data_IF_358876805120
#
_entry.id   IF_358876805120
#
_cell.length_a   1.000
_cell.length_b   1.000
_cell.length_c   1.000
_cell.angle_alpha   90.00
_cell.angle_beta   90.00
_cell.angle_gamma   90.00
#
_symmetry.space_group_name_H-M   'P 1'
#
loop_
_entity.id
_entity.type
_entity.pdbx_description
1 polymer ?
#
# COMPACT_ATOMS: atom_id res chain seq x y z
N UNK A 1 24.88 -17.56 -0.59
CA UNK A 1 23.60 -17.72 -0.33
C UNK A 1 23.48 -16.18 0.61
N UNK A 2 22.99 -15.45 -0.37
CA UNK A 2 23.01 -13.91 0.50
C UNK A 2 21.34 -13.30 0.83
N UNK A 3 21.21 -13.71 2.04
CA UNK A 3 20.32 -13.40 2.97
C UNK A 3 20.00 -11.92 2.28
N UNK A 4 19.06 -11.81 1.65
CA UNK A 4 18.68 -10.28 1.76
C UNK A 4 17.28 -10.55 2.60
N UNK A 5 17.12 -10.17 3.45
CA UNK A 5 15.90 -10.69 4.71
C UNK A 5 14.82 -9.28 3.98
N UNK A 6 14.47 -9.66 2.42
CA UNK A 6 12.91 -8.61 2.62
C UNK A 6 12.04 -9.18 3.69
N UNK A 7 11.56 -8.31 4.26
CA UNK A 7 10.50 -8.41 5.60
C UNK A 7 9.45 -9.06 5.07
N UNK A 8 9.54 -9.87 5.64
CA UNK A 8 8.24 -11.14 4.76
C UNK A 8 7.26 -10.94 5.72
N UNK A 9 7.29 -9.62 5.96
CA UNK A 9 6.07 -9.65 6.83
C UNK A 9 4.65 -8.65 6.92
N UNK A 10 4.96 -7.43 5.57
CA UNK A 10 4.12 -6.96 5.33
C UNK A 10 3.82 -7.11 3.15
N UNK A 11 3.36 -7.38 2.90
CA UNK A 11 3.17 -6.39 0.87
C UNK A 11 2.16 -5.64 0.57
N UNK A 12 2.68 -5.02 0.30
CA UNK A 12 1.72 -4.13 -0.69
C UNK A 12 1.53 -4.94 -2.47
N UNK A 13 0.12 -4.33 -2.31
CA UNK A 13 -0.27 -4.72 -4.01
C UNK A 13 -1.10 -3.20 -3.71
N UNK A 14 -0.38 -2.27 -4.85
CA UNK A 14 -0.47 -1.27 -5.87
C UNK A 14 -1.42 -1.81 -7.11
N UNK A 15 -2.69 -1.83 -7.12
CA UNK A 15 -3.29 -1.86 -8.75
C UNK A 15 -2.87 -0.78 -9.53
N UNK A 16 -2.33 -0.86 -10.34
CA UNK A 16 -2.04 0.18 -11.21
C UNK A 16 -2.37 0.08 -12.79
N UNK A 17 -3.17 0.07 -13.43
CA UNK A 17 -4.05 -0.56 -14.68
C UNK A 17 -3.88 0.92 -15.39
N UNK A 18 -3.08 0.50 -16.97
CA UNK A 18 -3.54 0.59 -18.35
C UNK A 18 -2.45 0.37 -19.19
N UNK A 19 -2.55 -0.50 -19.61
CA UNK A 19 -1.49 -0.83 -21.36
C UNK A 19 -2.51 -0.87 -22.13
N UNK A 20 -1.97 -0.48 -23.68
CA UNK A 20 -2.66 -0.88 -24.80
C UNK A 20 -4.24 -2.15 -24.70
N UNK A 21 -3.43 -3.05 -23.57
CA UNK A 21 -4.23 -4.49 -23.67
C UNK A 21 -5.02 -4.81 -22.56
N UNK A 22 -5.45 -3.52 -21.59
CA UNK A 22 -6.65 -3.61 -20.51
C UNK A 22 -6.25 -4.61 -19.92
N UNK A 23 -4.90 -4.84 -19.28
CA UNK A 23 -4.17 -5.56 -18.52
C UNK A 23 -4.04 -4.89 -17.00
N UNK A 24 -4.11 -5.53 -16.21
CA UNK A 24 -3.86 -5.16 -14.55
C UNK A 24 -2.70 -5.20 -14.32
N UNK A 25 -1.82 -4.72 -13.77
CA UNK A 25 -0.14 -4.56 -13.01
C UNK A 25 -0.60 -4.46 -11.58
N UNK A 26 -0.08 -5.56 -11.14
CA UNK A 26 0.01 -5.79 -9.70
C UNK A 26 1.42 -6.43 -9.23
N UNK A 27 2.29 -5.20 -8.63
CA UNK A 27 3.45 -5.34 -8.28
C UNK A 27 3.39 -6.04 -6.69
N UNK A 28 4.44 -6.99 -6.40
CA UNK A 28 4.04 -7.22 -4.83
C UNK A 28 5.44 -6.42 -4.34
N UNK A 29 5.59 -5.53 -3.33
CA UNK A 29 6.73 -4.22 -2.64
C UNK A 29 6.51 -4.92 -1.24
N UNK A 30 7.64 -4.90 -0.49
CA UNK A 30 7.75 -4.97 0.60
C UNK A 30 9.13 -4.21 1.24
N UNK A 31 9.24 -4.18 2.42
CA UNK A 31 10.06 -3.08 2.66
C UNK A 31 11.61 -4.15 3.45
N UNK A 32 12.61 -3.53 3.23
CA UNK A 32 14.25 -4.21 3.60
C UNK A 32 14.46 -3.55 5.34
N UNK A 33 15.61 -3.66 5.69
CA UNK A 33 16.04 -3.70 6.54
C UNK A 33 16.87 -2.00 7.19
N UNK A 34 17.40 -1.50 6.16
CA UNK A 34 16.66 0.13 6.10
C UNK A 34 15.80 0.54 6.11
N UNK A 35 14.73 -0.03 5.95
CA UNK A 35 13.57 0.63 5.56
C UNK A 35 13.05 1.09 4.07
N UNK A 36 13.47 0.55 3.44
CA UNK A 36 13.46 1.24 1.85
C UNK A 36 12.40 -0.73 1.23
N UNK A 37 11.64 0.46 0.09
CA UNK A 37 10.15 -0.26 -0.52
C UNK A 37 10.98 -1.08 -1.40
N UNK A 38 10.82 -2.78 -1.60
CA UNK A 38 11.70 -3.41 -2.40
C UNK A 38 10.22 -4.35 -3.17
N UNK A 39 10.62 -3.98 -4.66
CA UNK A 39 9.64 -5.20 -5.34
C UNK A 39 10.09 -6.30 -5.57
N UNK A 40 9.51 -7.25 -5.38
CA UNK A 40 10.28 -8.45 -5.33
C UNK A 40 9.55 -9.57 -6.28
N UNK A 41 8.32 -9.05 -6.55
CA UNK A 41 7.58 -9.52 -8.18
C UNK A 41 6.59 -8.71 -8.17
N UNK A 42 6.07 -9.27 -9.38
CA UNK A 42 4.50 -8.80 -9.97
C UNK A 42 3.72 -9.80 -10.97
N UNK A 43 2.62 -9.54 -11.11
CA UNK A 43 1.77 -10.16 -12.22
C UNK A 43 1.07 -9.25 -13.11
N UNK A 44 0.98 -9.82 -14.23
CA UNK A 44 0.29 -8.93 -15.16
C UNK A 44 -1.03 -9.62 -15.12
N UNK A 45 -2.26 -9.41 -14.35
CA UNK A 45 -4.03 -10.13 -14.98
C UNK A 45 -4.45 -9.37 -15.80
N UNK A 46 -5.86 -10.45 -16.62
CA UNK A 46 -6.63 -9.92 -17.68
C UNK A 46 -7.95 -9.07 -17.05
N UNK A 47 -8.14 -9.46 -15.70
CA UNK A 47 -9.52 -8.66 -14.91
C UNK A 47 -8.51 -8.63 -13.16
N UNK A 48 -9.97 -7.38 -12.85
CA UNK A 48 -9.77 -7.39 -10.96
C UNK A 48 -10.97 -8.24 -10.76
N UNK A 49 -10.64 -9.46 -10.72
CA UNK A 49 -12.19 -10.45 -10.29
C UNK A 49 -11.48 -11.43 -9.14
N UNK A 50 -12.79 -11.58 -8.20
CA UNK A 50 -12.14 -12.96 -7.33
C UNK A 50 -11.35 -13.79 -7.31
N UNK A 51 -11.66 -14.41 -8.91
CA UNK A 51 -11.03 -15.62 -9.83
C UNK A 51 -9.42 -15.21 -9.60
N UNK A 52 -9.04 -14.24 -10.59
CA UNK A 52 -8.10 -13.62 -10.91
C UNK A 52 -7.02 -13.55 -9.77
N UNK A 53 -7.75 -13.05 -9.04
CA UNK A 53 -6.64 -12.76 -7.41
C UNK A 53 -6.66 -13.91 -6.40
N UNK A 54 -7.52 -14.43 -6.35
CA UNK A 54 -7.13 -15.51 -5.89
C UNK A 54 -6.02 -17.01 -6.50
N UNK A 55 -5.96 -16.84 -7.80
CA UNK A 55 -5.18 -17.40 -8.67
C UNK A 55 -3.60 -16.57 -8.38
N UNK A 56 -3.96 -15.32 -8.54
CA UNK A 56 -2.51 -14.50 -8.05
C UNK A 56 -1.74 -14.93 -6.82
N UNK A 57 -2.92 -14.83 -5.76
CA UNK A 57 -2.38 -15.41 -4.31
C UNK A 57 -1.75 -16.73 -4.43
N UNK A 58 -2.27 -17.38 -5.02
CA UNK A 58 -2.05 -19.41 -4.92
C UNK A 58 -0.55 -19.40 -5.63
N UNK A 59 -0.42 -17.85 -6.73
CA UNK A 59 0.70 -18.55 -7.30
C UNK A 59 1.69 -17.63 -6.91
N UNK A 60 1.76 -16.66 -5.59
CA UNK A 60 2.28 -16.40 -4.45
C UNK A 60 2.72 -17.20 -3.93
N UNK A 61 2.21 -17.95 -3.22
CA UNK A 61 2.29 -19.41 -2.19
C UNK A 61 2.95 -20.54 -2.58
N UNK A 62 2.72 -20.77 -3.91
CA UNK A 62 3.35 -21.57 -4.75
C UNK A 62 4.92 -21.03 -4.88
N UNK A 63 5.63 -19.79 -4.78
CA UNK A 63 6.51 -18.98 -4.99
C UNK A 63 7.28 -18.92 -3.81
N UNK A 64 6.57 -18.18 -2.94
CA UNK A 64 7.15 -17.95 -1.67
C UNK A 64 7.41 -19.10 -0.65
N UNK A 65 6.47 -20.17 -0.48
CA UNK A 65 6.24 -21.02 0.30
C UNK A 65 5.49 -20.77 1.54
N UNK A 66 5.50 -19.38 1.65
CA UNK A 66 4.56 -18.91 2.82
C UNK A 66 3.97 -17.76 2.23
N UNK A 67 2.99 -17.21 3.47
CA UNK A 67 1.57 -15.89 2.90
C UNK A 67 2.40 -14.99 3.98
N UNK A 68 2.48 -13.75 3.51
CA UNK A 68 2.88 -12.82 4.39
C UNK A 68 2.22 -12.84 5.69
N UNK A 69 2.58 -12.17 7.21
CA UNK A 69 2.18 -12.05 8.05
C UNK A 69 0.87 -10.94 7.80
N UNK A 70 1.02 -9.74 7.11
CA UNK A 70 0.28 -8.62 6.92
C UNK A 70 0.05 -8.50 5.33
N UNK A 71 -1.38 -8.10 5.07
CA UNK A 71 -1.59 -7.59 3.80
C UNK A 71 -1.79 -6.49 3.51
N UNK A 72 -1.24 -5.51 2.33
CA UNK A 72 -1.71 -4.15 2.48
C UNK A 72 -2.45 -4.42 1.12
N UNK A 73 -3.46 -3.72 0.82
CA UNK A 73 -3.93 -3.56 -0.39
C UNK A 73 -5.29 -2.11 -0.27
N UNK A 74 -5.41 -1.98 -1.89
CA UNK A 74 -6.70 -1.25 -1.42
C UNK A 74 -8.03 -1.58 -1.18
N UNK A 75 -9.35 -0.76 -1.41
CA UNK A 75 -10.26 -1.43 -1.10
C UNK A 75 -11.27 -1.79 -1.83
N UNK A 76 -10.22 -2.61 -2.71
CA UNK A 76 -11.09 -3.57 -3.42
C UNK A 76 -11.98 -5.29 -2.94
N UNK A 77 -13.53 -5.14 -2.88
CA UNK A 77 -13.77 -6.45 -2.47
C UNK A 77 -13.41 -7.30 -2.64
N UNK A 78 -12.93 -7.76 -4.27
CA UNK A 78 -12.81 -9.33 -5.02
C UNK A 78 -11.31 -9.39 -4.30
N UNK A 79 -10.26 -8.38 -4.19
CA UNK A 79 -9.17 -8.72 -3.60
C UNK A 79 -9.57 -9.05 -2.20
N UNK A 80 -9.66 -8.21 -1.20
CA UNK A 80 -10.11 -8.65 0.02
C UNK A 80 -10.86 -10.10 0.75
N UNK A 81 -12.20 -10.53 -0.07
CA UNK A 81 -12.52 -11.75 -0.79
C UNK A 81 -11.60 -13.25 -1.07
N UNK A 82 -10.33 -12.59 -1.51
CA UNK A 82 -9.63 -13.37 -2.21
C UNK A 82 -8.17 -13.58 -1.24
N UNK A 83 -8.32 -12.95 -0.89
CA UNK A 83 -7.03 -12.41 0.26
C UNK A 83 -7.42 -14.00 1.91
N UNK A 84 -8.78 -13.19 2.18
CA UNK A 84 -9.34 -14.16 3.19
C UNK A 84 -9.48 -15.16 2.90
N UNK A 85 -9.81 -16.03 1.55
CA UNK A 85 -9.67 -16.78 1.16
C UNK A 85 -8.33 -18.25 0.90
N UNK A 86 -6.95 -17.36 0.29
CA UNK A 86 -5.82 -17.68 -0.34
C UNK A 86 -4.95 -17.75 1.51
N UNK A 87 -4.62 -16.32 2.00
CA UNK A 87 -4.00 -16.19 2.73
C UNK A 87 -4.71 -15.79 4.13
N UNK A 88 -5.15 -17.53 4.39
CA UNK A 88 -6.12 -17.49 5.97
C UNK A 88 -5.10 -16.98 7.21
N UNK A 89 -4.20 -17.25 7.54
CA UNK A 89 -3.28 -16.68 8.40
C UNK A 89 -2.81 -15.23 8.45
N UNK A 90 -2.90 -14.30 7.22
CA UNK A 90 -2.60 -13.02 6.80
C UNK A 90 -3.62 -12.19 7.59
N UNK A 91 -3.28 -11.27 8.15
CA UNK A 91 -4.24 -10.22 8.71
C UNK A 91 -3.72 -9.15 7.29
N UNK A 92 -5.16 -8.65 6.60
CA UNK A 92 -4.90 -7.62 6.03
C UNK A 92 -5.57 -6.31 6.32
N UNK A 93 -5.10 -5.50 5.45
CA UNK A 93 -4.98 -4.00 5.73
C UNK A 93 -5.28 -3.25 4.85
N UNK A 94 -6.11 -2.08 5.18
CA UNK A 94 -6.40 -1.25 3.48
C UNK A 94 -4.88 0.24 4.01
N UNK A 95 -4.75 0.63 2.66
CA UNK A 95 -4.02 1.29 2.05
C UNK A 95 -4.50 2.61 2.51
N UNK A 96 -3.68 3.14 3.53
CA UNK A 96 -4.34 4.31 4.16
C UNK A 96 -3.84 5.71 2.93
N UNK A 97 -2.69 5.57 1.91
CA UNK A 97 -3.13 6.34 0.87
C UNK A 97 -4.36 6.53 -0.22
N UNK A 98 -4.27 5.04 -0.45
CA UNK A 98 -5.82 4.91 -1.60
C UNK A 98 -6.75 5.39 -0.74
N UNK A 99 -6.76 5.54 0.52
CA UNK A 99 -8.45 5.95 1.16
C UNK A 99 -8.41 7.46 1.42
N UNK A 100 -6.94 7.95 1.97
CA UNK A 100 -6.64 9.73 1.82
C UNK A 100 -6.27 10.42 0.54
N UNK A 101 -6.44 9.21 -0.55
CA UNK A 101 -6.36 9.72 -2.38
C UNK A 101 -7.64 10.04 -2.59
N UNK A 102 -9.07 9.20 -2.24
CA UNK A 102 -10.29 8.98 -2.64
C UNK A 102 -10.94 10.60 -1.95
N UNK A 103 -10.09 10.81 -0.44
CA UNK A 103 -10.70 11.83 0.17
C UNK A 103 -11.42 12.91 -0.33
N UNK A 104 -10.52 13.86 -1.16
CA UNK A 104 -11.11 15.32 -1.80
C UNK A 104 -11.87 15.18 -2.58
N UNK A 105 -11.91 13.66 -3.49
CA UNK A 105 -13.03 13.58 -4.30
C UNK A 105 -14.21 13.03 -3.92
N UNK A 106 -14.38 12.47 -2.71
CA UNK A 106 -15.60 12.00 -1.83
C UNK A 106 -16.19 13.36 -0.94
N UNK A 107 -15.32 14.30 -0.39
CA UNK A 107 -15.50 15.41 0.76
C UNK A 107 -15.90 16.33 -0.24
N UNK A 108 -14.92 16.40 -1.21
CA UNK A 108 -15.43 18.22 -2.34
C UNK A 108 -13.65 18.72 -2.33
N UNK A 109 -13.36 19.06 -3.77
CA UNK A 109 -12.08 19.57 -3.52
C UNK A 109 -12.44 20.91 -2.87
N UNK A 110 -13.11 21.62 -2.84
CA UNK A 110 -12.96 23.13 -2.28
C UNK A 110 -12.73 23.00 -1.23
N UNK A 111 -13.39 22.32 -0.36
CA UNK A 111 -13.46 21.73 1.21
C UNK A 111 -11.76 21.68 1.67
N UNK A 112 -10.75 20.78 0.75
CA UNK A 112 -10.07 20.38 0.77
C UNK A 112 -8.61 21.22 0.58
N UNK A 113 -9.13 22.26 -0.05
CA UNK A 113 -8.09 23.19 -0.40
C UNK A 113 -8.31 24.83 0.08
N UNK A 114 -9.35 24.76 0.63
CA UNK A 114 -9.73 26.42 1.10
C UNK A 114 -9.87 26.25 2.98
N UNK A 115 -9.91 25.13 3.32
CA UNK A 115 -10.19 25.18 4.94
C UNK A 115 -9.02 23.89 5.37
N UNK A 116 -8.55 24.59 6.22
CA UNK A 116 -7.93 23.46 7.51
C UNK A 116 -8.50 21.88 7.37
N UNK A 117 -9.59 21.68 6.97
CA UNK A 117 -10.06 20.34 7.01
C UNK A 117 -8.98 19.27 6.96
N UNK A 118 -8.44 19.36 5.55
CA UNK A 118 -7.22 18.53 4.76
C UNK A 118 -6.13 18.35 6.05
N UNK A 119 -5.66 19.44 6.59
CA UNK A 119 -5.09 19.02 7.71
C UNK A 119 -5.56 18.50 9.28
N UNK A 120 -6.70 19.18 9.53
CA UNK A 120 -7.24 18.41 10.82
C UNK A 120 -7.16 16.80 10.84
N UNK A 121 -8.07 16.32 9.73
CA UNK A 121 -8.31 14.83 8.85
C UNK A 121 -6.22 14.19 9.45
N UNK A 122 -5.72 15.00 8.47
CA UNK A 122 -4.58 14.20 8.38
C UNK A 122 -3.45 14.08 9.93
N UNK A 123 -3.88 14.88 10.00
CA UNK A 123 -3.48 14.99 12.06
C UNK A 123 -3.81 13.73 13.16
N UNK A 124 -4.87 13.49 12.84
CA UNK A 124 -5.52 12.26 13.13
C UNK A 124 -5.76 11.19 12.70
N UNK A 125 -5.70 10.99 10.83
CA UNK A 125 -5.40 10.05 10.26
C UNK A 125 -3.28 9.29 10.13
N UNK A 126 -2.59 10.00 9.81
CA UNK A 126 -1.60 9.53 9.81
C UNK A 126 -0.37 9.39 10.58
N UNK A 127 -0.73 9.60 12.11
CA UNK A 127 -0.19 9.70 13.41
C UNK A 127 -0.29 8.21 13.95
N UNK A 128 0.80 7.60 14.30
CA UNK A 128 0.90 6.00 15.43
C UNK A 128 0.98 7.00 17.23
N UNK A 129 0.78 8.12 17.38
CA UNK A 129 0.67 8.66 18.96
C UNK A 129 -0.45 8.55 19.39
N UNK A 130 -1.95 8.24 18.77
CA UNK A 130 -3.31 8.42 19.06
C UNK A 130 -3.06 7.04 19.23
N UNK A 131 -3.91 6.93 20.79
CA UNK A 131 -4.78 5.70 21.25
C UNK A 131 -5.99 5.76 20.68
N UNK A 132 -6.87 4.17 20.52
CA UNK A 132 -8.06 4.54 19.77
C UNK A 132 -9.17 5.68 20.27
N UNK A 133 -9.13 5.71 21.31
CA UNK A 133 -10.31 6.72 22.43
C UNK A 133 -9.84 8.17 21.84
N UNK A 134 -8.35 8.47 21.91
CA UNK A 134 -8.49 9.95 21.20
C UNK A 134 -8.31 10.16 20.04
N UNK A 135 -8.05 8.60 18.90
CA UNK A 135 -8.73 8.94 17.31
C UNK A 135 -10.32 9.18 16.98
N UNK A 136 -10.92 8.19 18.36
CA UNK A 136 -12.59 8.14 18.04
C UNK A 136 -13.22 9.97 18.51
N UNK A 137 -12.40 10.65 19.24
CA UNK A 137 -12.84 12.15 19.82
C UNK A 137 -12.43 12.89 18.84
N UNK A 138 -11.14 12.47 17.89
CA UNK A 138 -10.36 13.34 16.84
C UNK A 138 -11.62 13.29 16.21
N UNK A 139 -12.08 12.17 15.27
CA UNK A 139 -12.35 12.09 14.87
C UNK A 139 -13.76 12.72 14.29
N UNK A 140 -14.63 12.22 15.41
CA UNK A 140 -15.95 12.98 15.27
C UNK A 140 -15.89 14.49 15.65
N UNK A 141 -14.90 14.90 16.44
CA UNK A 141 -15.05 16.31 16.44
C UNK A 141 -14.55 16.88 14.79
N UNK A 142 -13.80 16.37 14.08
CA UNK A 142 -13.29 16.51 12.74
C UNK A 142 -14.50 16.41 11.98
N UNK A 143 -15.37 15.65 12.21
CA UNK A 143 -16.93 15.30 11.28
C UNK A 143 -17.78 16.29 11.08
N UNK A 144 -17.71 16.74 12.77
CA UNK A 144 -19.01 17.70 13.19
C UNK A 144 -18.31 18.79 12.97
N UNK A 145 -17.14 19.94 12.94
CA UNK A 145 -16.73 20.91 12.72
C UNK A 145 -16.49 21.20 11.37
N UNK A 146 -16.69 20.48 10.25
CA UNK A 146 -17.06 20.49 8.95
C UNK A 146 -18.19 20.19 8.16
N UNK A 147 -19.22 20.08 9.28
CA UNK A 147 -20.59 19.62 8.90
C UNK A 147 -20.46 18.28 7.93
N UNK A 148 -19.73 17.58 8.11
CA UNK A 148 -19.83 16.10 7.35
C UNK A 148 -20.46 15.33 7.63
N UNK A 149 -21.32 15.13 8.79
CA UNK A 149 -22.22 13.59 9.76
C UNK A 149 -23.01 12.69 8.80
N UNK A 150 -23.57 13.68 7.59
CA UNK A 150 -24.10 12.54 6.82
C UNK A 150 -23.18 12.28 5.32
N UNK A 151 -22.58 12.49 5.43
CA UNK A 151 -21.39 11.73 4.42
C UNK A 151 -21.31 10.65 4.34
N UNK A 152 -21.95 9.66 3.40
CA UNK A 152 -22.43 8.15 3.61
C UNK A 152 -20.90 7.34 3.34
N UNK A 153 -19.42 8.02 2.71
CA UNK A 153 -18.61 7.82 2.16
C UNK A 153 -17.66 7.51 3.61
N UNK A 154 -17.60 8.89 4.06
CA UNK A 154 -17.22 9.00 5.33
C UNK A 154 -17.20 8.00 6.39
N UNK A 155 -18.97 7.72 6.26
CA UNK A 155 -19.15 6.39 8.05
C UNK A 155 -18.87 5.36 7.14
N UNK A 156 -18.65 4.50 5.87
CA UNK A 156 -18.15 3.71 5.13
C UNK A 156 -16.99 3.53 5.77
N UNK A 157 -15.98 4.69 5.18
CA UNK A 157 -14.20 4.37 5.66
C UNK A 157 -13.61 4.49 6.98
N UNK A 158 -15.10 4.86 8.45
CA UNK A 158 -15.09 4.44 9.66
C UNK A 158 -15.38 3.71 10.15
N UNK A 159 -16.37 2.71 9.38
CA UNK A 159 -17.02 1.60 9.74
C UNK A 159 -15.70 0.69 9.67
N UNK A 160 -14.63 0.84 8.71
CA UNK A 160 -13.40 0.30 8.49
C UNK A 160 -12.20 0.27 9.63
N UNK A 161 -12.23 1.59 10.24
CA UNK A 161 -11.29 2.33 10.92
C UNK A 161 -9.97 0.86 11.59
N UNK A 162 -10.85 0.21 11.70
CA UNK A 162 -9.97 -0.69 12.53
C UNK A 162 -8.56 -1.42 11.31
N UNK A 163 -9.07 -1.42 10.15
CA UNK A 163 -8.38 -1.80 8.75
C UNK A 163 -7.45 -1.05 8.18
N UNK A 164 -7.19 0.34 8.72
CA UNK A 164 -6.72 1.24 8.49
C UNK A 164 -6.13 2.50 9.06
N UNK A 165 -6.64 2.56 10.39
CA UNK A 165 -6.01 3.24 11.79
C UNK A 165 -4.89 2.83 12.44
N UNK A 166 -3.79 3.45 12.40
CA UNK A 166 -2.86 3.02 13.20
C UNK A 166 -3.06 3.04 14.45
N UNK A 167 -3.73 3.33 14.60
CA UNK A 167 -4.30 3.77 16.47
C UNK A 167 -4.66 2.24 16.92
N UNK A 168 -5.54 1.46 15.91
CA UNK A 168 -5.96 0.36 15.92
C UNK A 168 -5.00 -0.90 16.01
N UNK A 169 -3.95 -0.64 15.56
CA UNK A 169 -2.70 -1.91 15.53
C UNK A 169 -1.58 -1.67 15.28
N UNK A 170 -1.25 -0.72 16.30
CA UNK A 170 -0.18 -0.40 17.33
C UNK A 170 0.95 -1.48 17.95
N UNK A 171 0.61 -2.11 18.39
CA UNK A 171 0.59 -3.41 18.61
C UNK A 171 1.40 -4.54 17.17
N UNK A 172 1.24 -4.23 16.17
CA UNK A 172 1.50 -5.05 14.93
C UNK A 172 2.95 -4.29 14.28
N UNK A 173 3.89 -4.97 14.49
CA UNK A 173 5.37 -4.82 13.71
C UNK A 173 4.87 -5.03 12.13
N UNK A 174 4.62 -3.83 11.57
CA UNK A 174 4.60 -3.46 10.31
C UNK A 174 5.35 -2.87 9.76
N UNK A 175 6.58 -2.60 10.42
CA UNK A 175 7.37 -2.36 9.53
C UNK A 175 7.31 -1.18 8.82
N UNK A 176 6.59 -0.29 9.18
CA UNK A 176 6.46 1.24 9.02
C UNK A 176 5.63 0.97 7.58
N UNK A 177 5.33 -0.18 7.15
CA UNK A 177 4.33 0.04 5.79
C UNK A 177 3.15 0.89 5.78
N UNK A 178 2.54 1.51 6.67
CA UNK A 178 1.27 2.08 6.32
C UNK A 178 1.84 3.49 7.33
N UNK A 179 2.81 3.81 7.80
CA UNK A 179 3.52 5.01 8.12
C UNK A 179 3.49 6.20 8.02
N UNK A 180 3.85 5.88 6.22
CA UNK A 180 3.75 7.42 5.53
C UNK A 180 3.45 7.16 4.34
N UNK A 181 2.59 7.72 3.58
CA UNK A 181 2.46 8.27 2.57
C UNK A 181 3.50 8.36 1.39
N UNK A 182 4.62 8.77 1.69
CA UNK A 182 5.72 8.47 1.03
C UNK A 182 5.97 7.36 0.52
N UNK A 183 5.93 6.37 1.48
CA UNK A 183 6.14 5.07 0.50
C UNK A 183 5.18 4.51 -0.48
N UNK A 184 3.61 4.53 -0.28
CA UNK A 184 3.30 4.63 -1.82
C UNK A 184 3.04 5.37 -3.04
N UNK A 185 3.53 6.48 -2.24
CA UNK A 185 3.92 7.91 -3.70
C UNK A 185 5.03 7.41 -4.40
N UNK A 186 5.85 6.91 -3.34
CA UNK A 186 7.40 6.15 -4.28
C UNK A 186 7.13 5.40 -4.68
N UNK A 187 6.25 4.33 -4.48
CA UNK A 187 6.04 3.07 -5.17
C UNK A 187 5.48 3.42 -7.09
N UNK A 188 4.22 4.06 -6.40
CA UNK A 188 3.30 4.80 -7.46
C UNK A 188 4.65 5.99 -8.62
N UNK A 189 5.18 6.59 -7.87
CA UNK A 189 6.21 7.05 -8.26
C UNK A 189 7.00 6.51 -9.26
N UNK A 190 7.61 5.23 -9.08
CA UNK A 190 8.25 4.63 -9.63
C UNK A 190 8.11 3.77 -10.23
N UNK A 191 6.64 2.95 -10.44
CA UNK A 191 5.97 2.38 -11.32
C UNK A 191 5.04 3.19 -12.23
N UNK A 192 4.82 4.46 -12.24
CA UNK A 192 4.72 5.32 -13.22
C UNK A 192 5.58 5.60 -14.02
N UNK A 193 6.88 5.43 -13.90
CA UNK A 193 7.98 5.82 -14.51
C UNK A 193 7.91 4.99 -15.74
N UNK A 194 7.44 2.99 -15.12
CA UNK A 194 7.73 2.04 -15.58
C UNK A 194 6.70 1.89 -16.89
N UNK A 195 5.48 2.30 -15.98
CA UNK A 195 3.86 2.36 -17.11
C UNK A 195 3.71 3.29 -18.18
N UNK A 196 3.87 3.29 -19.16
CA UNK A 196 3.16 4.15 -20.16
C UNK A 196 2.23 3.60 -20.66
N UNK A 197 1.17 4.11 -20.94
CA UNK A 197 -0.36 3.74 -20.47
C UNK A 197 0.26 3.66 -22.88
N UNK A 198 0.57 4.12 -23.88
CA UNK A 198 1.10 3.58 -24.90
C UNK A 198 2.48 2.89 -24.75
N UNK A 199 2.93 2.02 -24.05
CA UNK A 199 3.93 1.07 -24.16
C UNK A 199 3.10 -0.02 -24.85
N UNK A 200 4.17 -0.92 -25.55
CA UNK A 200 3.65 -2.43 -25.48
C UNK A 200 4.14 -3.35 -24.54
N UNK A 201 3.72 -4.12 -24.58
CA UNK A 201 3.99 -5.48 -23.22
C UNK A 201 5.98 -5.56 -23.22
N UNK A 202 6.23 -5.52 -24.09
CA UNK A 202 7.77 -5.96 -24.41
C UNK A 202 8.49 -4.59 -24.42
N UNK A 203 8.05 -3.65 -24.21
CA UNK A 203 8.49 -2.41 -23.76
C UNK A 203 8.17 -2.25 -22.34
N UNK A 204 6.89 -2.48 -21.68
CA UNK A 204 6.96 -2.78 -19.95
C UNK A 204 7.89 -3.51 -19.23
N UNK A 205 7.98 -5.12 -19.91
CA UNK A 205 8.73 -5.80 -19.27
C UNK A 205 10.31 -5.46 -19.43
N UNK A 206 10.42 -4.72 -20.72
CA UNK A 206 12.13 -4.54 -20.48
C UNK A 206 12.23 -2.90 -19.29
N UNK A 207 11.19 -2.33 -19.34
CA UNK A 207 11.50 -1.45 -18.40
C UNK A 207 11.37 -1.33 -16.90
N UNK A 208 10.47 -2.29 -16.75
CA UNK A 208 10.06 -3.23 -15.51
C UNK A 208 11.25 -4.01 -15.03
N UNK A 209 11.80 -5.04 -16.19
CA UNK A 209 13.51 -5.71 -16.06
C UNK A 209 14.19 -4.74 -15.89
N UNK A 210 15.12 -3.56 -16.14
CA UNK A 210 15.45 -2.33 -15.91
C UNK A 210 15.36 -1.68 -14.42
N UNK A 211 14.32 -1.51 -14.18
CA UNK A 211 14.01 -0.82 -12.74
C UNK A 211 14.19 -1.94 -11.69
N UNK A 212 13.69 -3.30 -11.81
CA UNK A 212 14.35 -4.25 -11.04
C UNK A 212 15.81 -4.23 -10.37
N UNK A 213 16.65 -4.52 -11.62
CA UNK A 213 17.72 -4.47 -11.46
C UNK A 213 18.43 -3.36 -11.02
N UNK A 214 18.06 -2.16 -11.51
CA UNK A 214 18.64 -0.84 -11.01
C UNK A 214 18.29 -1.08 -9.07
N UNK A 215 16.84 -1.73 -8.43
CA UNK A 215 16.81 -1.86 -7.28
C UNK A 215 17.64 -2.91 -6.63
N UNK A 216 18.14 -3.85 -7.56
CA UNK A 216 19.02 -4.30 -6.61
C UNK A 216 20.47 -4.60 -6.59
N UNK A 217 20.54 -3.51 -7.75
CA UNK A 217 21.70 -2.96 -7.50
C UNK A 217 22.07 -1.96 -6.30
N UNK A 218 21.47 -0.74 -6.06
CA UNK A 218 21.04 -0.44 -5.04
C UNK A 218 20.98 -0.97 -3.66
N UNK A 219 20.24 -1.74 -3.52
CA UNK A 219 20.36 -2.92 -2.62
C UNK A 219 21.75 -3.10 -2.07
N UNK A 220 22.47 -4.12 -3.05
CA UNK A 220 23.75 -4.55 -2.64
C UNK A 220 24.87 -3.38 -2.65
N UNK A 221 24.81 -2.14 -2.96
CA UNK A 221 25.42 -1.12 -2.65
C UNK A 221 25.19 -0.89 -0.89
N UNK A 222 23.92 -0.60 -0.86
CA UNK A 222 23.31 -0.11 0.64
C UNK A 222 24.10 -1.23 1.87
N UNK A 223 23.72 -2.46 1.14
CA UNK A 223 23.78 -3.70 1.83
C UNK A 223 26.03 -3.44 1.95
N UNK A 224 26.34 -3.22 0.90
CA UNK A 224 27.77 -3.01 1.31
C UNK A 224 28.27 -2.31 2.08
N UNK A 225 27.68 -0.59 1.98
CA UNK A 225 27.94 0.71 2.43
C UNK A 225 27.39 0.14 4.50
N UNK A 226 26.31 -0.40 4.82
CA UNK A 226 26.03 -0.45 5.98
C UNK A 226 27.14 -1.71 6.49
N UNK A 227 27.67 -2.81 6.06
CA UNK A 227 28.87 -3.62 6.62
C UNK A 227 30.27 -2.96 6.37
N UNK A 228 29.96 -2.03 5.68
CA UNK A 228 31.73 -1.13 5.48
C UNK A 228 31.98 0.21 5.55
N UNK A 229 31.13 0.74 6.06
CA UNK A 229 31.45 2.20 6.96
C UNK A 229 30.80 2.19 7.93
N UNK A 230 31.21 3.14 9.30
CA UNK A 230 31.21 3.27 10.14
C UNK A 230 30.04 4.09 10.54
N UNK A 231 29.18 3.83 11.20
CA UNK A 231 27.90 4.38 11.68
C UNK A 231 28.66 6.18 12.29
N UNK A 232 27.96 6.91 11.73
CA UNK A 232 28.44 8.55 12.27
C UNK A 232 27.46 8.75 13.66
#
# INVERSE_FOLDING_TARGET
>A
MTDTIVDDRAVFTGIEAFYSYSMVFVPFTGIDNPNNNVSFGAALLASETARTYKWLLTCFLKAFGKQPDVVVTDQDPAMKNAIQEVFTGSRHRLCMWHVMHKLSTKVGVTLCNTTNFKQCICDIVWTDSLSPAEFEVGWHSVIQDFDLSDNNWLADIYDMRESWIPAYYRDELMSGLMRTTSRSKSENHFFGQVCNVRSTLLEFLTHFETAIESQCHNQRKNDHDTRYTRPQ
#
